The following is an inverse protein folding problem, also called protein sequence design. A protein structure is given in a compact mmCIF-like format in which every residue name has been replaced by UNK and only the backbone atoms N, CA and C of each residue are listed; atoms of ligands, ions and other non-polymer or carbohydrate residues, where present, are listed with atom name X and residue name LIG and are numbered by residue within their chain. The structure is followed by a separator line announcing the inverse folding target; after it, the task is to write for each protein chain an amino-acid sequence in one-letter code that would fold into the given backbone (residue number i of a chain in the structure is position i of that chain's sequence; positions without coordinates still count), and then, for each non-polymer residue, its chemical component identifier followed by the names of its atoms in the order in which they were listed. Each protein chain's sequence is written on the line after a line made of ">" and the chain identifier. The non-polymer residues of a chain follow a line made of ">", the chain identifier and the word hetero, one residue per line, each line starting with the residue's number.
data_IF_234015170700
#
_entry.id   IF_234015170700
#
_cell.length_a   1.000
_cell.length_b   1.000
_cell.length_c   1.000
_cell.angle_alpha   90.00
_cell.angle_beta   90.00
_cell.angle_gamma   90.00
#
_symmetry.space_group_name_H-M   'P 1'
#
loop_
_entity.id
_entity.type
_entity.pdbx_description
1 polymer ?
#
# COMPACT_ATOMS: atom_id res chain seq x y z
N UNK A 1 45.67 18.66 69.59
CA UNK A 1 45.64 19.82 69.89
C UNK A 1 43.84 19.99 70.04
N UNK A 2 43.07 19.95 70.80
CA UNK A 2 42.27 21.24 71.94
C UNK A 2 41.65 22.49 70.35
N UNK A 3 40.65 22.84 70.41
CA UNK A 3 39.40 22.63 71.50
C UNK A 3 38.52 21.75 71.31
N UNK A 4 37.68 21.17 72.13
CA UNK A 4 35.97 21.18 72.11
C UNK A 4 35.56 22.88 73.17
N UNK A 5 34.41 23.41 72.36
CA UNK A 5 33.79 24.76 72.74
C UNK A 5 32.60 24.32 72.28
N UNK A 6 31.84 23.32 72.83
CA UNK A 6 30.65 23.42 74.14
C UNK A 6 30.15 25.45 74.15
N UNK A 7 28.97 25.34 73.62
CA UNK A 7 28.18 25.43 73.93
C UNK A 7 27.79 27.28 74.80
N UNK A 8 27.28 28.50 73.37
CA UNK A 8 26.48 29.60 73.76
C UNK A 8 25.72 29.13 72.88
N UNK A 9 24.31 28.45 72.99
CA UNK A 9 23.38 28.81 71.53
C UNK A 9 22.11 28.07 71.94
N UNK A 10 22.02 26.95 73.27
CA UNK A 10 20.81 26.54 73.96
C UNK A 10 20.02 27.80 74.27
N UNK A 11 20.22 28.72 74.27
CA UNK A 11 19.02 29.83 75.01
C UNK A 11 18.86 30.44 73.41
N UNK A 12 19.36 30.12 72.52
CA UNK A 12 19.10 31.14 71.06
C UNK A 12 18.21 30.29 70.38
N UNK A 13 18.70 28.55 70.62
CA UNK A 13 17.61 27.65 69.70
C UNK A 13 16.41 27.68 70.42
N UNK A 14 16.34 27.38 71.92
CA UNK A 14 15.31 27.33 72.69
C UNK A 14 14.46 29.03 71.91
N UNK A 15 15.08 29.52 72.43
CA UNK A 15 14.43 30.97 71.88
C UNK A 15 13.75 31.21 70.31
N UNK A 16 14.81 30.17 69.49
CA UNK A 16 13.85 30.67 67.94
C UNK A 16 13.31 29.60 67.91
N UNK A 17 13.42 28.33 68.44
CA UNK A 17 11.84 27.06 67.76
C UNK A 17 10.77 27.83 68.86
N UNK A 18 10.96 28.30 70.05
CA UNK A 18 9.86 29.20 70.64
C UNK A 18 9.36 30.11 70.37
N UNK A 19 10.09 31.39 69.45
CA UNK A 19 9.23 32.24 68.64
C UNK A 19 8.85 31.75 67.24
N UNK A 20 9.44 30.80 66.86
CA UNK A 20 9.06 30.12 65.65
C UNK A 20 7.42 29.61 65.85
N UNK A 21 7.26 29.06 67.04
CA UNK A 21 6.08 28.10 67.53
C UNK A 21 5.61 29.08 67.87
N UNK A 22 5.32 30.16 68.38
CA UNK A 22 4.58 31.20 68.54
C UNK A 22 4.00 32.47 67.54
N UNK A 23 4.98 32.45 66.11
CA UNK A 23 4.84 32.96 65.17
C UNK A 23 3.58 32.15 64.20
N UNK A 24 3.77 30.65 64.41
CA UNK A 24 3.32 29.66 63.90
C UNK A 24 1.81 29.56 64.84
N UNK A 25 1.58 29.89 65.61
CA UNK A 25 0.10 30.39 66.94
C UNK A 25 -0.53 31.85 65.98
N UNK A 26 0.96 32.64 66.15
CA UNK A 26 -0.37 34.09 65.81
C UNK A 26 -0.32 33.72 64.20
N UNK A 27 -0.07 32.75 63.19
CA UNK A 27 -1.11 32.40 62.07
C UNK A 27 -2.24 32.12 62.04
N UNK A 28 -3.17 32.92 61.95
CA UNK A 28 -4.66 32.51 62.12
C UNK A 28 -4.82 31.22 61.31
N UNK A 29 -6.32 30.70 61.94
CA UNK A 29 -6.73 28.95 61.84
C UNK A 29 -6.81 29.10 60.62
N UNK A 30 -7.45 29.73 59.52
CA UNK A 30 -7.68 29.40 58.21
C UNK A 30 -6.42 29.38 57.21
N UNK A 31 -5.19 30.04 57.47
CA UNK A 31 -4.29 29.77 56.94
C UNK A 31 -3.08 27.92 56.75
N UNK A 32 -3.70 27.66 58.29
CA UNK A 32 -3.49 26.46 58.22
C UNK A 32 -4.15 25.47 57.08
N UNK A 33 -4.85 25.81 57.89
CA UNK A 33 -6.19 25.11 56.33
C UNK A 33 -5.93 24.83 55.44
N UNK A 34 -5.78 26.43 54.67
CA UNK A 34 -5.20 26.57 53.03
C UNK A 34 -4.09 25.78 52.59
N UNK A 35 -2.97 26.06 53.55
CA UNK A 35 -1.68 25.15 53.53
C UNK A 35 -1.88 23.58 53.60
N UNK A 36 -2.68 23.18 54.07
CA UNK A 36 -3.20 21.60 54.53
C UNK A 36 -3.86 21.12 53.30
N UNK A 37 -4.77 22.01 52.33
CA UNK A 37 -5.23 21.95 51.21
C UNK A 37 -4.62 21.92 50.30
N UNK A 38 -3.60 22.66 49.89
CA UNK A 38 -2.56 23.22 49.08
C UNK A 38 -1.45 21.79 49.45
N UNK A 39 -1.29 21.29 50.27
CA UNK A 39 -0.44 20.27 50.49
C UNK A 39 -0.86 19.08 49.97
N UNK A 40 -2.00 18.99 50.39
CA UNK A 40 -2.65 17.51 50.12
C UNK A 40 -3.49 17.68 48.24
N UNK A 41 -3.85 18.61 47.65
CA UNK A 41 -3.98 18.77 46.29
C UNK A 41 -2.73 18.35 45.55
N UNK A 42 -1.38 18.93 46.12
CA UNK A 42 -0.07 18.94 45.57
C UNK A 42 0.33 16.68 45.28
N UNK A 43 0.08 16.19 46.87
CA UNK A 43 -0.01 14.82 47.03
C UNK A 43 -0.72 14.12 45.83
N UNK A 44 -2.30 14.47 45.72
CA UNK A 44 -3.22 13.93 44.75
C UNK A 44 -2.53 13.90 43.42
N UNK A 45 -2.20 15.41 43.07
CA UNK A 45 -1.47 15.51 41.73
C UNK A 45 -0.42 15.00 41.45
N UNK A 46 0.28 14.37 42.41
CA UNK A 46 1.84 13.88 42.14
C UNK A 46 1.28 12.15 42.05
N UNK A 47 0.48 12.10 43.05
CA UNK A 47 0.02 10.43 42.78
C UNK A 47 -0.37 10.16 41.77
N UNK A 48 -1.58 10.96 41.37
CA UNK A 48 -2.27 11.06 40.11
C UNK A 48 -1.20 10.76 38.38
N UNK A 49 -0.33 11.46 38.84
CA UNK A 49 1.06 12.08 37.33
C UNK A 49 1.36 10.17 37.39
N UNK A 50 1.67 10.51 38.83
CA UNK A 50 2.99 8.78 38.82
C UNK A 50 1.96 7.43 38.29
N UNK A 51 1.00 7.46 38.71
CA UNK A 51 -0.15 6.25 37.94
C UNK A 51 -0.57 6.34 36.40
N UNK A 52 -0.67 7.38 36.05
CA UNK A 52 -0.35 8.04 34.17
C UNK A 52 0.95 7.56 33.95
N UNK A 53 1.78 8.28 34.35
CA UNK A 53 2.64 7.85 33.80
C UNK A 53 3.49 5.95 33.76
N UNK A 54 2.64 4.88 35.00
CA UNK A 54 3.08 3.64 34.84
C UNK A 54 2.05 3.05 34.10
N UNK A 55 1.07 3.48 33.75
CA UNK A 55 -0.03 2.94 32.68
C UNK A 55 0.52 3.20 31.82
N UNK A 56 1.12 4.48 31.09
CA UNK A 56 1.35 4.50 30.15
C UNK A 56 2.90 3.70 29.16
N UNK A 57 3.30 3.78 30.20
CA UNK A 57 4.62 3.01 30.25
C UNK A 57 3.82 0.96 29.91
N UNK A 58 3.04 0.86 30.41
CA UNK A 58 2.78 -0.92 30.70
C UNK A 58 2.10 -0.94 29.31
N UNK A 59 1.29 -0.05 29.04
CA UNK A 59 0.62 0.33 27.47
C UNK A 59 1.60 0.03 26.46
N UNK A 60 2.72 0.93 26.23
CA UNK A 60 3.59 1.21 25.80
C UNK A 60 4.30 -0.30 25.23
N UNK A 61 4.44 -0.54 26.79
CA UNK A 61 5.61 -2.56 26.52
C UNK A 61 4.56 -3.71 26.21
N UNK A 62 2.85 -3.41 26.27
CA UNK A 62 2.32 -4.50 25.87
C UNK A 62 1.81 -4.49 23.90
N UNK A 63 2.63 -2.84 23.52
CA UNK A 63 2.07 -2.64 22.36
C UNK A 63 3.00 -3.01 21.99
N UNK A 64 4.14 -2.79 22.07
CA UNK A 64 5.79 -3.62 21.48
C UNK A 64 5.42 -5.25 21.53
N UNK A 65 5.32 -5.84 22.95
CA UNK A 65 4.80 -7.17 22.99
C UNK A 65 4.38 -7.44 21.64
N UNK A 66 3.02 -7.32 21.80
CA UNK A 66 2.19 -7.18 20.80
C UNK A 66 2.38 -7.46 19.42
N UNK A 67 3.66 -6.43 18.43
CA UNK A 67 4.13 -6.14 17.80
C UNK A 67 5.29 -6.87 17.51
N UNK A 68 5.91 -7.30 18.75
CA UNK A 68 6.77 -8.70 18.41
C UNK A 68 6.52 -9.79 18.59
N UNK A 69 5.13 -10.30 18.73
CA UNK A 69 4.33 -11.70 18.64
C UNK A 69 3.84 -11.92 17.53
N UNK A 70 2.83 -10.32 17.20
CA UNK A 70 2.78 -10.39 15.37
C UNK A 70 3.69 -10.50 14.76
N UNK A 71 4.62 -10.10 14.82
CA UNK A 71 5.80 -10.59 13.61
C UNK A 71 6.60 -11.71 13.68
N UNK A 72 6.79 -12.48 14.68
CA UNK A 72 6.81 -13.52 15.31
C UNK A 72 5.79 -15.19 14.58
N UNK A 73 4.98 -14.45 14.82
CA UNK A 73 3.82 -15.04 14.25
C UNK A 73 3.76 -15.03 13.01
N UNK A 74 4.13 -13.89 12.05
CA UNK A 74 3.70 -13.80 10.45
C UNK A 74 5.19 -14.24 9.94
N UNK A 75 6.27 -14.24 10.72
CA UNK A 75 7.39 -15.03 10.92
C UNK A 75 7.65 -16.51 10.37
N UNK A 76 6.79 -16.87 11.13
CA UNK A 76 6.58 -18.26 11.40
C UNK A 76 5.63 -18.90 10.79
N UNK A 77 4.64 -18.49 10.39
CA UNK A 77 3.53 -18.68 9.21
C UNK A 77 4.10 -18.73 7.93
N UNK A 78 5.14 -17.57 7.68
CA UNK A 78 5.89 -17.27 6.37
C UNK A 78 6.85 -18.28 5.83
N UNK A 79 7.62 -19.17 7.31
CA UNK A 79 8.45 -20.48 7.16
C UNK A 79 7.89 -21.39 7.19
N UNK A 80 6.48 -21.41 7.49
CA UNK A 80 6.10 -22.65 7.42
C UNK A 80 4.95 -23.04 5.93
N UNK A 81 4.63 -21.48 5.20
CA UNK A 81 4.39 -21.52 3.60
C UNK A 81 5.42 -21.86 2.85
N UNK A 82 6.23 -21.48 2.78
CA UNK A 82 7.84 -22.02 2.49
C UNK A 82 8.00 -23.60 2.47
N UNK A 83 8.37 -23.72 4.44
CA UNK A 83 8.53 -25.40 3.58
C UNK A 83 7.32 -25.92 3.02
N UNK A 84 6.15 -26.25 3.37
CA UNK A 84 4.63 -26.71 2.73
C UNK A 84 5.28 -26.43 1.18
N UNK A 85 5.61 -25.34 1.10
CA UNK A 85 5.75 -25.11 -0.62
C UNK A 85 6.93 -26.17 -1.22
N UNK A 86 7.96 -25.75 -0.29
CA UNK A 86 9.52 -26.33 -0.60
C UNK A 86 9.19 -27.75 -0.65
N UNK A 87 8.42 -28.64 0.40
CA UNK A 87 7.74 -30.21 0.33
C UNK A 87 6.95 -30.57 -0.73
N UNK A 88 6.13 -29.63 -0.85
CA UNK A 88 5.30 -30.18 -2.10
C UNK A 88 6.16 -29.74 -3.86
N UNK A 89 6.84 -29.05 -3.93
CA UNK A 89 8.10 -29.10 -4.69
C UNK A 89 9.14 -30.13 -5.06
N UNK A 90 9.55 -30.54 -4.30
CA UNK A 90 10.21 -31.92 -3.98
C UNK A 90 9.58 -32.97 -4.17
N UNK A 91 8.31 -33.16 -3.62
CA UNK A 91 7.30 -34.28 -4.03
C UNK A 91 7.09 -34.38 -5.00
N UNK A 92 6.68 -33.28 -5.93
CA UNK A 92 6.23 -33.15 -7.74
C UNK A 92 7.68 -33.62 -8.40
N UNK A 93 9.03 -33.15 -7.99
CA UNK A 93 10.29 -33.49 -8.79
C UNK A 93 10.52 -35.27 -8.57
N UNK A 94 10.15 -35.54 -7.30
CA UNK A 94 10.68 -36.89 -6.90
C UNK A 94 9.37 -37.74 -8.20
N UNK A 95 8.26 -37.49 -8.46
CA UNK A 95 7.72 -38.16 -8.94
C UNK A 95 7.66 -37.69 -10.43
N UNK A 96 7.71 -36.85 -11.00
CA UNK A 96 7.53 -36.42 -12.32
C UNK A 96 8.89 -36.26 -13.38
N UNK A 97 10.13 -35.63 -12.18
CA UNK A 97 11.51 -35.71 -12.44
C UNK A 97 11.52 -34.13 -12.90
N UNK A 98 11.99 -33.65 -12.54
CA UNK A 98 12.82 -32.09 -12.35
C UNK A 98 12.40 -31.58 -13.73
N UNK A 99 12.49 -31.74 -14.61
CA UNK A 99 11.93 -31.49 -16.15
C UNK A 99 10.41 -31.25 -16.14
N UNK A 100 9.96 -32.13 -15.79
CA UNK A 100 8.65 -32.01 -15.90
C UNK A 100 7.66 -31.99 -15.17
N UNK A 101 8.61 -31.90 -14.02
CA UNK A 101 7.84 -30.68 -12.73
C UNK A 101 7.93 -29.72 -13.02
N UNK A 102 9.13 -28.69 -13.85
CA UNK A 102 9.32 -27.46 -13.83
C UNK A 102 7.91 -26.68 -14.88
N UNK A 103 8.06 -27.86 -15.89
CA UNK A 103 6.84 -27.94 -17.23
C UNK A 103 5.67 -27.89 -16.37
N UNK A 104 4.94 -28.76 -15.10
CA UNK A 104 3.64 -28.11 -15.47
C UNK A 104 3.71 -27.31 -13.89
N UNK A 105 4.62 -26.71 -13.44
CA UNK A 105 4.66 -25.84 -12.62
C UNK A 105 4.42 -24.45 -13.33
N UNK A 106 5.02 -24.23 -14.61
CA UNK A 106 4.67 -23.57 -15.78
C UNK A 106 3.26 -23.53 -15.99
N UNK A 107 2.64 -24.61 -16.36
CA UNK A 107 1.33 -24.98 -16.55
C UNK A 107 0.48 -24.24 -15.96
N UNK A 108 0.81 -24.70 -14.37
CA UNK A 108 -0.33 -24.10 -13.29
C UNK A 108 -0.14 -22.50 -13.33
N UNK A 109 0.92 -22.13 -13.53
CA UNK A 109 1.31 -20.53 -13.57
C UNK A 109 0.68 -19.66 -14.48
N UNK A 110 0.86 -20.33 -16.20
CA UNK A 110 0.09 -19.98 -16.73
C UNK A 110 -1.52 -20.00 -17.16
N UNK A 111 -2.11 -20.89 -16.47
CA UNK A 111 -3.40 -21.15 -15.92
C UNK A 111 -3.94 -20.14 -15.20
N UNK A 112 -3.23 -20.10 -14.03
CA UNK A 112 -3.53 -19.16 -12.96
C UNK A 112 -3.50 -17.44 -13.65
N UNK A 113 -2.50 -17.22 -14.40
CA UNK A 113 -2.74 -16.21 -15.57
C UNK A 113 -3.63 -16.14 -16.52
N UNK A 114 -4.28 -16.87 -17.17
CA UNK A 114 -5.46 -16.99 -17.62
C UNK A 114 -6.52 -16.73 -16.72
N UNK A 115 -6.87 -16.94 -15.40
CA UNK A 115 -8.40 -16.97 -14.53
C UNK A 115 -8.25 -15.80 -13.70
N UNK A 116 -6.81 -15.74 -14.01
CA UNK A 116 -6.74 -13.57 -13.39
C UNK A 116 -6.87 -12.85 -14.28
N UNK A 117 -6.97 -12.58 -15.82
CA UNK A 117 -6.84 -11.88 -16.47
C UNK A 117 -8.91 -11.47 -16.41
N UNK A 118 -8.28 -10.35 -16.94
CA UNK A 118 -9.82 -8.99 -17.26
C UNK A 118 -10.94 -10.07 -18.00
N UNK A 119 -10.61 -10.44 -19.00
CA UNK A 119 -11.24 -11.00 -20.02
C UNK A 119 -11.80 -12.57 -19.34
N UNK A 120 -11.06 -13.23 -18.39
CA UNK A 120 -11.70 -14.39 -17.83
C UNK A 120 -13.02 -14.04 -17.32
N UNK A 121 -12.75 -12.48 -15.98
CA UNK A 121 -13.50 -12.04 -14.89
C UNK A 121 -14.94 -11.25 -15.51
N UNK A 122 -14.78 -11.15 -17.31
CA UNK A 122 -15.71 -10.62 -17.39
C UNK A 122 -16.75 -11.09 -18.90
N UNK A 123 -16.07 -12.66 -18.43
CA UNK A 123 -16.48 -13.57 -19.19
C UNK A 123 -16.63 -13.64 -20.58
N UNK A 124 -15.56 -12.83 -21.35
CA UNK A 124 -14.94 -12.83 -22.77
C UNK A 124 -14.48 -14.09 -23.02
N UNK A 125 -13.80 -14.87 -22.51
CA UNK A 125 -13.39 -16.33 -22.34
C UNK A 125 -14.22 -17.18 -22.32
N UNK A 126 -15.86 -17.28 -21.79
CA UNK A 126 -16.41 -18.11 -21.29
C UNK A 126 -15.70 -18.80 -20.33
N UNK A 127 -16.40 -20.03 -20.34
CA UNK A 127 -16.28 -21.32 -18.93
C UNK A 127 -14.56 -21.54 -19.26
N UNK A 128 -13.75 -21.04 -18.34
CA UNK A 128 -12.13 -21.67 -18.59
C UNK A 128 -12.13 -22.66 -17.37
N UNK A 129 -12.30 -23.86 -17.73
CA UNK A 129 -11.45 -25.20 -17.20
C UNK A 129 -10.55 -26.16 -17.52
N UNK A 130 -9.81 -25.91 -17.34
CA UNK A 130 -7.91 -26.89 -17.38
C UNK A 130 -7.70 -27.88 -16.76
N UNK A 131 -8.83 -28.24 -15.75
CA UNK A 131 -8.85 -29.01 -14.93
C UNK A 131 -8.23 -30.84 -15.95
N UNK A 132 -9.22 -31.03 -16.50
CA UNK A 132 -8.91 -32.26 -17.49
C UNK A 132 -7.44 -31.83 -18.12
N UNK A 133 -6.72 -31.18 -18.63
CA UNK A 133 -5.58 -31.21 -19.16
C UNK A 133 -4.57 -31.03 -18.25
N UNK A 134 -4.65 -30.56 -17.24
CA UNK A 134 -3.35 -30.55 -15.95
C UNK A 134 -3.40 -32.00 -15.67
N UNK A 135 -4.48 -32.63 -15.55
CA UNK A 135 -4.60 -34.12 -14.93
C UNK A 135 -4.12 -35.07 -15.98
N UNK A 136 -4.61 -34.40 -17.42
CA UNK A 136 -3.55 -35.34 -18.47
C UNK A 136 -1.92 -35.50 -18.57
N UNK A 137 -1.60 -34.39 -18.77
CA UNK A 137 -0.08 -33.66 -18.27
C UNK A 137 0.81 -34.08 -17.41
N UNK A 138 -0.22 -34.42 -15.88
CA UNK A 138 0.58 -35.03 -15.26
C UNK A 138 0.79 -35.90 -15.04
N UNK A 139 -0.65 -37.50 -15.52
CA UNK A 139 -0.14 -38.34 -15.51
C UNK A 139 0.71 -38.97 -16.53
N UNK A 140 0.58 -38.21 -17.55
CA UNK A 140 1.37 -38.43 -19.00
C UNK A 140 2.87 -38.24 -18.59
N UNK A 141 3.39 -37.30 -17.82
CA UNK A 141 4.63 -36.97 -17.15
C UNK A 141 5.07 -38.23 -16.10
N UNK A 142 4.00 -38.58 -15.41
CA UNK A 142 4.37 -39.20 -14.22
C UNK A 142 4.17 -40.69 -14.74
N UNK A 143 4.13 -41.06 -15.90
CA UNK A 143 4.38 -42.30 -16.43
C UNK A 143 5.07 -42.33 -17.22
N UNK A 144 5.90 -41.22 -18.19
CA UNK A 144 6.74 -41.15 -18.51
C UNK A 144 8.16 -41.20 -17.14
N UNK A 145 8.16 -40.28 -16.33
CA UNK A 145 8.95 -40.78 -15.68
C UNK A 145 8.85 -42.01 -14.78
N UNK A 146 8.16 -42.98 -14.48
CA UNK A 146 8.16 -44.28 -13.97
C UNK A 146 8.74 -44.55 -15.11
N UNK A 147 8.27 -44.81 -16.14
CA UNK A 147 9.00 -45.78 -17.47
C UNK A 147 10.26 -45.85 -17.46
N UNK A 148 10.73 -44.43 -17.50
CA UNK A 148 12.21 -43.98 -17.87
C UNK A 148 12.74 -44.82 -16.32
N UNK A 149 12.45 -44.71 -15.13
CA UNK A 149 13.06 -45.18 -13.93
C UNK A 149 13.30 -46.81 -14.27
N UNK A 150 12.33 -47.72 -14.86
CA UNK A 150 12.91 -49.31 -15.59
C UNK A 150 13.58 -48.88 -16.21
N UNK A 151 13.22 -48.30 -17.34
CA UNK A 151 14.33 -48.62 -18.47
C UNK A 151 15.64 -48.32 -18.07
N UNK A 152 15.90 -47.30 -17.65
CA UNK A 152 17.02 -47.04 -16.77
C UNK A 152 18.01 -48.03 -16.29
N UNK A 153 17.20 -48.78 -15.27
CA UNK A 153 17.70 -49.77 -14.73
C UNK A 153 17.68 -50.81 -15.22
N UNK A 154 16.89 -51.28 -16.46
CA UNK A 154 16.91 -52.68 -17.15
C UNK A 154 18.40 -51.79 -18.56
N UNK A 155 18.56 -51.21 -19.20
CA UNK A 155 19.43 -50.54 -19.29
C UNK A 155 21.21 -50.47 -18.96
N UNK A 156 20.67 -50.88 -17.75
CA UNK A 156 22.21 -50.82 -16.58
C UNK A 156 22.48 -52.76 -16.77
N UNK A 157 21.69 -53.34 -16.93
CA UNK A 157 21.97 -55.21 -16.50
C UNK A 157 23.10 -55.24 -17.72
N UNK A 158 24.22 -55.95 -17.31
CA UNK A 158 25.40 -56.46 -18.15
C UNK A 158 24.72 -57.59 -18.80
N UNK A 159 25.16 -57.64 -20.04
CA UNK A 159 24.77 -58.79 -21.68
C UNK A 159 23.46 -58.50 -21.55
N UNK A 160 22.97 -56.82 -22.43
CA UNK A 160 21.18 -57.82 -22.50
C UNK A 160 21.28 -58.18 -23.49
N UNK A 161 19.72 -59.42 -23.51
CA UNK A 161 19.57 -60.54 -24.69
C UNK A 161 18.59 -59.32 -26.27
N UNK A 162 18.13 -60.26 -27.13
CA UNK A 162 17.66 -59.44 -27.83
C UNK A 162 16.18 -58.79 -27.54
N UNK A 163 15.77 -59.50 -26.94
CA UNK A 163 14.38 -59.15 -26.32
C UNK A 163 14.76 -57.59 -25.17
N UNK A 164 15.28 -57.54 -24.34
CA UNK A 164 15.64 -56.58 -23.62
C UNK A 164 15.87 -55.56 -24.62
N UNK A 165 16.89 -55.51 -25.77
CA UNK A 165 16.69 -54.35 -26.60
C UNK A 165 15.83 -53.79 -26.88
N UNK A 166 14.70 -54.44 -27.55
CA UNK A 166 13.93 -54.46 -28.20
C UNK A 166 12.64 -53.74 -27.33
N UNK A 167 12.70 -54.43 -25.97
CA UNK A 167 11.45 -54.02 -25.04
C UNK A 167 12.25 -52.44 -24.56
N UNK A 168 13.24 -51.71 -24.73
CA UNK A 168 13.67 -50.84 -24.20
C UNK A 168 13.63 -49.82 -25.38
N UNK A 169 14.07 -50.13 -26.66
CA UNK A 169 13.47 -48.83 -27.77
C UNK A 169 12.05 -48.76 -27.34
N UNK A 170 11.09 -49.83 -27.63
CA UNK A 170 9.60 -49.60 -27.32
C UNK A 170 9.63 -48.38 -26.31
N UNK A 171 10.00 -49.08 -24.77
CA UNK A 171 9.75 -48.20 -23.74
C UNK A 171 10.60 -46.66 -24.43
N UNK A 172 11.67 -46.33 -24.67
CA UNK A 172 11.77 -45.06 -25.38
C UNK A 172 11.09 -44.69 -25.56
N UNK A 173 10.52 -44.98 -27.04
CA UNK A 173 9.81 -44.91 -28.03
C UNK A 173 8.09 -44.19 -26.95
N UNK A 174 7.78 -45.13 -26.41
CA UNK A 174 6.62 -44.94 -25.09
C UNK A 174 6.72 -43.21 -24.45
N UNK A 175 8.06 -43.37 -23.96
CA UNK A 175 8.31 -42.25 -22.88
C UNK A 175 8.11 -40.60 -23.73
N UNK A 176 8.58 -40.93 -25.18
CA UNK A 176 8.75 -39.88 -26.11
C UNK A 176 7.82 -39.67 -26.30
N UNK A 177 6.57 -40.83 -26.84
CA UNK A 177 5.03 -40.54 -27.14
C UNK A 177 3.97 -39.76 -25.83
N UNK A 178 4.68 -40.00 -24.89
CA UNK A 178 3.41 -39.19 -23.64
C UNK A 178 4.16 -38.27 -23.13
N UNK A 179 5.58 -37.84 -22.90
CA UNK A 179 5.88 -36.59 -23.16
C UNK A 179 6.02 -35.11 -24.56
N UNK A 180 5.69 -35.69 -25.54
CA UNK A 180 5.17 -34.73 -26.33
C UNK A 180 3.97 -34.66 -26.28
N UNK A 181 3.15 -35.91 -26.23
CA UNK A 181 1.97 -35.24 -25.82
C UNK A 181 1.64 -34.30 -24.71
N UNK A 182 2.31 -34.63 -23.53
CA UNK A 182 2.05 -33.66 -22.86
C UNK A 182 2.50 -32.07 -22.57
N UNK A 183 3.77 -32.14 -23.40
CA UNK A 183 4.51 -30.81 -23.61
C UNK A 183 3.33 -30.16 -25.15
N UNK A 184 2.71 -30.63 -25.40
CA UNK A 184 1.65 -29.90 -26.99
C UNK A 184 1.05 -29.15 -25.65
N UNK A 185 0.66 -29.87 -24.91
CA UNK A 185 -0.70 -29.00 -24.69
C UNK A 185 -0.16 -28.32 -23.37
N UNK A 186 1.02 -28.67 -22.88
CA UNK A 186 1.56 -27.63 -22.08
C UNK A 186 1.69 -25.88 -22.81
N UNK A 187 2.08 -25.86 -24.28
CA UNK A 187 2.72 -24.95 -25.29
C UNK A 187 0.80 -24.50 -25.33
N UNK A 188 -0.07 -25.26 -25.75
CA UNK A 188 -1.11 -24.54 -26.17
C UNK A 188 -1.57 -24.15 -24.62
N UNK A 189 -1.85 -24.49 -23.77
CA UNK A 189 -1.81 -23.46 -22.34
C UNK A 189 -1.39 -22.28 -21.79
N UNK A 190 0.07 -22.27 -22.48
CA UNK A 190 0.97 -20.87 -22.76
C UNK A 190 0.33 -20.26 -23.38
N UNK A 191 -0.01 -20.64 -24.52
CA UNK A 191 -0.52 -19.62 -25.57
C UNK A 191 -1.83 -19.16 -25.03
N UNK A 192 -2.70 -19.85 -24.44
CA UNK A 192 -4.01 -18.75 -23.84
C UNK A 192 -3.70 -17.91 -23.15
N UNK A 193 -2.74 -18.20 -22.27
CA UNK A 193 -2.91 -17.30 -20.87
C UNK A 193 -1.93 -16.09 -21.69
N UNK A 194 -1.03 -16.20 -23.09
CA UNK A 194 -0.62 -14.83 -23.94
C UNK A 194 -2.30 -14.22 -24.40
N UNK A 195 -3.04 -15.08 -24.98
CA UNK A 195 -4.16 -14.73 -25.64
C UNK A 195 -4.97 -13.96 -24.96
N UNK A 196 -5.26 -14.68 -23.62
CA UNK A 196 -6.15 -13.77 -22.66
C UNK A 196 -5.00 -12.43 -22.40
N UNK A 197 -3.84 -12.22 -22.40
CA UNK A 197 -3.25 -10.75 -21.79
C UNK A 197 -3.22 -9.99 -22.85
N UNK A 198 -3.59 -10.41 -24.41
CA UNK A 198 -3.75 -9.93 -25.16
C UNK A 198 -4.86 -8.91 -25.46
N UNK A 199 -5.89 -9.70 -25.10
CA UNK A 199 -7.40 -9.12 -24.93
C UNK A 199 -7.47 -8.11 -23.58
N UNK A 200 -6.93 -8.50 -22.57
CA UNK A 200 -6.75 -7.34 -21.14
C UNK A 200 -6.50 -6.23 -21.96
N UNK A 201 -5.95 -6.46 -22.61
CA UNK A 201 -4.51 -5.00 -23.16
C UNK A 201 -5.52 -4.49 -24.05
N UNK A 202 -6.27 -5.27 -24.75
CA UNK A 202 -7.20 -4.34 -26.42
C UNK A 202 -8.51 -3.87 -24.98
N UNK A 203 -9.07 -4.29 -24.11
CA UNK A 203 -10.19 -3.92 -23.63
C UNK A 203 -9.36 -2.90 -22.63
N UNK A 204 -8.67 -3.11 -22.20
CA UNK A 204 -8.38 -1.37 -21.60
C UNK A 204 -7.46 -0.43 -22.38
N UNK A 205 -7.15 -0.60 -23.39
CA UNK A 205 -6.88 0.35 -24.65
C UNK A 205 -8.80 1.52 -25.52
N UNK A 206 -9.68 0.12 -25.31
CA UNK A 206 -10.96 0.65 -25.67
C UNK A 206 -11.33 1.38 -24.44
N UNK A 207 -10.95 1.17 -22.55
CA UNK A 207 -11.44 1.73 -21.95
C UNK A 207 -11.28 3.44 -21.89
N UNK A 208 -9.79 3.06 -22.10
CA UNK A 208 -8.66 4.35 -21.83
C UNK A 208 -9.33 5.50 -23.36
N UNK A 209 -9.94 5.13 -24.31
CA UNK A 209 -9.75 5.55 -25.69
C UNK A 209 -11.36 6.12 -25.41
N UNK A 210 -12.43 5.56 -24.76
CA UNK A 210 -13.70 5.54 -24.77
C UNK A 210 -13.75 7.04 -23.15
N UNK A 211 -12.61 6.86 -22.00
CA UNK A 211 -12.48 7.87 -20.92
C UNK A 211 -12.15 8.91 -21.81
N UNK A 212 -11.44 8.86 -22.77
CA UNK A 212 -10.39 10.37 -24.00
C UNK A 212 -11.82 10.91 -24.54
N UNK A 213 -12.22 9.91 -25.17
CA UNK A 213 -13.86 10.75 -25.79
C UNK A 213 -14.26 11.13 -24.97
N UNK A 214 -14.76 10.63 -23.92
CA UNK A 214 -15.49 11.61 -22.71
C UNK A 214 -15.33 12.96 -22.64
N UNK A 215 -14.12 12.78 -21.89
CA UNK A 215 -12.88 14.26 -21.83
C UNK A 215 -13.02 14.90 -22.63
N UNK A 216 -12.66 14.43 -24.05
CA UNK A 216 -12.55 15.71 -25.43
C UNK A 216 -14.12 16.50 -25.03
N UNK A 217 -15.26 15.24 -25.22
CA UNK A 217 -16.59 15.59 -25.68
C UNK A 217 -17.19 16.62 -24.48
N UNK A 218 -16.85 16.94 -22.82
CA UNK A 218 -17.14 17.66 -22.17
C UNK A 218 -16.19 18.81 -22.19
N UNK A 219 -14.70 19.20 -22.47
CA UNK A 219 -13.99 19.65 -22.48
C UNK A 219 -13.92 21.00 -24.07
N UNK A 220 -14.68 20.38 -24.98
CA UNK A 220 -15.40 21.02 -26.22
C UNK A 220 -16.21 21.81 -25.90
N UNK A 221 -17.73 20.78 -24.82
CA UNK A 221 -18.41 21.67 -24.52
C UNK A 221 -18.57 22.47 -23.60
N UNK A 222 -17.72 22.73 -22.21
CA UNK A 222 -17.14 23.73 -21.71
C UNK A 222 -16.72 25.02 -22.66
N UNK A 223 -15.37 24.74 -23.63
CA UNK A 223 -15.16 25.58 -24.48
C UNK A 223 -16.02 26.37 -25.56
N UNK A 224 -16.91 25.37 -25.93
CA UNK A 224 -17.95 26.17 -26.96
C UNK A 224 -19.00 26.56 -26.19
N UNK A 225 -18.94 26.40 -25.03
CA UNK A 225 -20.11 27.91 -23.70
C UNK A 225 -19.35 28.88 -23.49
N UNK A 226 -17.48 28.83 -23.31
CA UNK A 226 -16.94 30.10 -22.78
C UNK A 226 -16.84 30.87 -24.22
N UNK A 227 -16.85 30.30 -25.25
CA UNK A 227 -16.51 30.85 -26.62
C UNK A 227 -18.09 31.87 -27.05
N UNK A 228 -18.88 30.94 -27.13
CA UNK A 228 -20.41 31.57 -27.67
C UNK A 228 -21.15 32.07 -26.33
N UNK A 229 -20.58 32.10 -25.44
CA UNK A 229 -21.02 32.90 -24.02
C UNK A 229 -20.33 34.41 -24.10
N UNK A 230 -18.87 34.45 -24.15
CA UNK A 230 -18.60 35.88 -24.80
C UNK A 230 -19.17 36.35 -25.61
N UNK A 231 -19.47 35.47 -26.72
CA UNK A 231 -20.39 36.38 -27.79
C UNK A 231 -21.43 36.58 -27.91
N UNK A 232 -22.84 36.19 -26.78
CA UNK A 232 -23.64 36.10 -26.43
C UNK A 232 -23.73 37.83 -25.50
N UNK A 233 -22.66 37.90 -24.83
CA UNK A 233 -22.66 38.50 -23.88
C UNK A 233 -22.98 40.23 -25.09
N UNK A 234 -23.95 41.57 -24.99
CA UNK A 234 -24.20 42.54 -25.67
C UNK A 234 -22.91 43.39 -25.18
N UNK A 235 -22.42 43.83 -26.53
CA UNK A 235 -21.38 44.89 -26.21
C UNK A 235 -21.77 45.77 -25.29
N UNK A 236 -21.16 45.93 -24.34
CA UNK A 236 -21.40 47.23 -23.36
C UNK A 236 -21.29 47.99 -23.98
N UNK A 237 -22.64 49.07 -23.76
CA UNK A 237 -22.73 50.07 -24.65
C UNK A 237 -21.47 51.40 -24.51
N UNK A 238 -21.19 51.78 -25.56
CA UNK A 238 -20.32 52.68 -24.86
C UNK A 238 -20.67 53.71 -24.09
N UNK A 239 -21.89 54.07 -23.57
CA UNK A 239 -22.56 54.95 -22.60
C UNK A 239 -22.11 54.25 -21.13
N UNK A 240 -21.89 53.19 -21.02
CA UNK A 240 -21.63 52.13 -19.68
C UNK A 240 -20.01 52.16 -19.51
N UNK A 241 -19.14 53.06 -20.17
CA UNK A 241 -17.79 52.98 -19.93
C UNK A 241 -17.60 53.78 -19.36
N UNK A 242 -17.17 53.82 -17.72
CA UNK A 242 -16.81 54.83 -16.99
C UNK A 242 -15.47 55.54 -17.24
N UNK A 243 -14.63 55.10 -18.48
CA UNK A 243 -13.37 55.73 -18.88
C UNK A 243 -14.13 56.30 -20.05
N UNK A 244 -14.96 55.80 -20.35
CA UNK A 244 -15.67 57.32 -21.76
C UNK A 244 -16.13 58.22 -21.29
N UNK A 245 -16.95 58.10 -20.26
CA UNK A 245 -17.43 58.89 -19.30
C UNK A 245 -16.33 60.47 -18.95
N UNK A 246 -15.28 59.80 -18.56
CA UNK A 246 -14.44 60.85 -17.78
C UNK A 246 -13.97 61.12 -19.21
N UNK A 247 -13.58 60.80 -20.00
CA UNK A 247 -12.90 61.42 -21.24
C UNK A 247 -13.71 62.86 -21.69
N UNK A 248 -14.99 62.38 -21.70
CA UNK A 248 -16.46 63.15 -22.12
C UNK A 248 -16.20 64.12 -21.72
N UNK A 249 -15.91 64.46 -20.09
CA UNK A 249 -16.01 65.52 -19.15
C UNK A 249 -14.83 66.46 -19.42
N UNK A 250 -13.78 65.47 -19.36
CA UNK A 250 -11.78 66.38 -19.63
C UNK A 250 -12.56 67.03 -20.92
N UNK A 251 -12.93 66.57 -22.00
CA UNK A 251 -13.18 67.06 -23.66
C UNK A 251 -14.54 68.60 -23.35
N UNK A 252 -14.76 68.26 -22.08
CA UNK A 252 -15.66 69.47 -21.58
C UNK A 252 -15.27 70.64 -21.31
N UNK A 253 -14.49 70.07 -20.05
CA UNK A 253 -13.14 71.01 -19.47
C UNK A 253 -12.49 71.85 -19.92
N UNK A 254 -11.91 71.18 -21.04
CA UNK A 254 -10.54 71.76 -21.81
C UNK A 254 -11.56 72.75 -23.10
N UNK A 255 -12.57 72.68 -23.47
CA UNK A 255 -13.74 72.81 -24.01
C UNK A 255 -13.72 74.69 -23.59
N UNK A 256 -14.62 74.38 -22.21
CA UNK A 256 -14.83 75.93 -21.52
C UNK A 256 -13.70 76.71 -21.11
N UNK A 257 -12.33 75.40 -20.72
CA UNK A 257 -11.28 76.47 -20.56
C UNK A 257 -10.91 77.18 -21.50
N UNK A 258 -10.48 76.90 -22.79
CA UNK A 258 -10.18 77.45 -24.12
C UNK A 258 -11.10 78.44 -24.25
N UNK A 259 -12.53 78.49 -23.95
CA UNK A 259 -13.13 79.40 -24.45
C UNK A 259 -13.34 80.68 -23.15
N UNK A 260 -12.88 80.66 -22.09
CA UNK A 260 -12.23 81.37 -21.31
C UNK A 260 -11.22 82.17 -21.63
N UNK A 261 -10.33 81.34 -22.08
CA UNK A 261 -9.10 82.02 -22.41
C UNK A 261 -9.46 83.12 -23.67
N UNK A 262 -9.93 82.38 -24.91
CA UNK A 262 -10.03 83.61 -25.61
C UNK A 262 -10.87 84.61 -25.09
N UNK A 263 -12.29 84.28 -24.35
CA UNK A 263 -12.65 85.73 -23.92
C UNK A 263 -11.92 86.28 -22.79
N UNK A 264 -10.63 85.58 -22.62
CA UNK A 264 -10.13 87.18 -21.91
C UNK A 264 -8.50 87.81 -22.88
N UNK A 265 -8.47 86.73 -23.67
CA UNK A 265 -7.44 87.86 -24.96
C UNK A 265 -8.36 88.47 -25.88
N UNK A 266 -9.56 88.79 -26.54
CA UNK A 266 -10.69 89.88 -26.70
C UNK A 266 -11.22 90.80 -26.15
N UNK A 267 -10.68 90.80 -24.64
CA UNK A 267 -10.95 92.01 -23.66
C UNK A 267 -9.68 92.62 -23.44
#
# INVERSE_FOLDING_TARGET
>A
MSKKGSSDGSSVVGGFIFVVIVLIAMVPKPVWITLGIVAAAVLVTWIVYRIVVAVEAHRAAEEERERVERAQQAAAQKREREERARKAKQRRIDTLGKQNAARVESTLSAVQRVKASEAARTGWLGEVDFSADIKSITENFEKAHALRAVTSKLSALDKPNADDKKILDEAKTAIAALEGAAIERVTLIEKCATEAQLIDKTLRTERDDARIAAQRAELHGKLSGMLYGIEAAPPAAPSDSAAAAVMARVQAYREIKSQIERAREDG
#
